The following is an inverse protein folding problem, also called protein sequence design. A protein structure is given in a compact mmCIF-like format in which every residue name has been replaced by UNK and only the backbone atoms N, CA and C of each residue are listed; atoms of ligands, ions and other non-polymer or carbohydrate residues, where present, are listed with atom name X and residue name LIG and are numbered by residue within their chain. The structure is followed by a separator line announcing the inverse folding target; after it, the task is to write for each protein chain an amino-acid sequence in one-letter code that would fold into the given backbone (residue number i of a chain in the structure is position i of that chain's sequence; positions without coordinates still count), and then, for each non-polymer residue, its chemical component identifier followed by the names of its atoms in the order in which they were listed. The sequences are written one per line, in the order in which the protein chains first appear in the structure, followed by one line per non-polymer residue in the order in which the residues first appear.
data_IF_757546736340
#
_entry.id   IF_757546736340
#
_cell.length_a   1.000
_cell.length_b   1.000
_cell.length_c   1.000
_cell.angle_alpha   90.00
_cell.angle_beta   90.00
_cell.angle_gamma   90.00
#
_symmetry.space_group_name_H-M   'P 1'
#
loop_
_entity.id
_entity.type
_entity.pdbx_description
1 polymer ?
#
# COMPACT_ATOMS: atom_id res chain seq x y z
N UNK A 1 -2.89 -31.47 -0.32
CA UNK A 1 -2.84 -30.24 -1.34
C UNK A 1 -2.51 -28.93 -0.74
N UNK A 2 -0.86 -28.07 -0.39
CA UNK A 2 -0.90 -27.15 -0.17
C UNK A 2 -1.23 -26.12 -1.21
N UNK A 3 -1.68 -25.18 -0.67
CA UNK A 3 -2.46 -23.90 -1.84
C UNK A 3 -1.01 -23.33 -2.15
N UNK A 4 -0.51 -23.17 -3.18
CA UNK A 4 0.48 -22.15 -3.21
C UNK A 4 0.62 -21.21 -3.33
N UNK A 5 0.65 -20.25 -2.48
CA UNK A 5 0.63 -18.77 -2.44
C UNK A 5 1.61 -18.02 -3.20
N UNK A 6 0.96 -17.64 -4.21
CA UNK A 6 1.87 -16.60 -5.02
C UNK A 6 2.34 -15.43 -4.39
N UNK A 7 3.74 -15.27 -4.38
CA UNK A 7 3.85 -13.96 -3.95
C UNK A 7 3.06 -12.61 -4.76
N UNK A 8 2.99 -11.81 -3.89
CA UNK A 8 2.31 -10.52 -4.69
C UNK A 8 3.09 -9.47 -5.35
N UNK A 9 2.49 -9.48 -6.41
CA UNK A 9 3.38 -8.29 -7.76
C UNK A 9 3.39 -6.77 -7.26
N UNK A 10 4.53 -6.80 -7.11
CA UNK A 10 4.72 -5.24 -6.68
C UNK A 10 4.31 -4.01 -7.27
N UNK A 11 3.59 -2.93 -7.57
CA UNK A 11 3.55 -2.29 -8.26
C UNK A 11 4.35 -1.22 -8.11
N UNK A 12 4.87 -0.44 -9.15
CA UNK A 12 5.50 0.52 -9.45
C UNK A 12 5.07 2.33 -8.94
N UNK A 13 5.73 2.62 -8.49
CA UNK A 13 4.99 4.15 -7.87
C UNK A 13 4.77 4.62 -9.48
N UNK A 14 3.44 5.53 -9.38
CA UNK A 14 2.43 5.89 -9.83
C UNK A 14 3.23 6.98 -10.47
N UNK A 15 3.11 7.29 -12.08
CA UNK A 15 3.43 8.46 -12.70
C UNK A 15 2.69 8.42 -13.72
N UNK A 16 2.84 10.26 -14.10
CA UNK A 16 1.83 10.72 -15.20
C UNK A 16 1.52 10.16 -16.45
N UNK A 17 2.33 8.84 -16.38
CA UNK A 17 2.23 8.48 -17.95
C UNK A 17 1.39 6.99 -17.62
N UNK A 18 0.70 6.66 -16.50
CA UNK A 18 -0.15 5.50 -15.72
C UNK A 18 -1.34 6.06 -16.06
N UNK A 19 -1.97 7.78 -16.11
CA UNK A 19 -3.13 8.17 -16.39
C UNK A 19 -3.50 8.77 -15.04
N UNK A 20 -4.54 9.31 -14.62
CA UNK A 20 -5.33 10.59 -13.58
C UNK A 20 -4.58 10.12 -12.42
N UNK A 21 -3.73 10.93 -11.75
CA UNK A 21 -2.96 10.65 -9.82
C UNK A 21 -4.47 10.54 -8.79
N UNK A 22 -3.84 9.06 -8.36
CA UNK A 22 -4.55 8.38 -7.63
C UNK A 22 -4.95 9.09 -6.34
N UNK A 23 -6.13 9.23 -5.56
CA UNK A 23 -6.20 9.44 -4.54
C UNK A 23 -5.09 9.14 -3.34
N UNK A 24 -4.81 9.80 -2.15
CA UNK A 24 -3.50 9.45 -1.66
C UNK A 24 -4.05 9.23 0.24
N UNK A 25 -4.63 8.28 0.43
CA UNK A 25 -4.82 8.11 1.82
C UNK A 25 -4.23 8.04 2.59
N UNK A 26 -3.47 8.48 3.90
CA UNK A 26 -2.79 8.66 5.12
C UNK A 26 -3.39 8.42 6.51
N UNK A 27 -2.91 7.51 6.97
CA UNK A 27 -2.86 7.45 8.47
C UNK A 27 -2.56 8.58 9.48
N UNK A 28 -2.61 8.81 10.53
CA UNK A 28 -2.03 9.22 11.77
C UNK A 28 -0.76 8.28 12.31
N UNK A 29 -0.33 8.59 12.50
CA UNK A 29 0.65 8.12 13.23
C UNK A 29 0.21 7.08 14.40
N UNK A 30 0.52 5.38 14.49
CA UNK A 30 -0.16 4.83 15.14
C UNK A 30 -1.32 4.35 15.51
N UNK A 31 -2.32 4.91 14.51
CA UNK A 31 -3.38 4.10 13.51
C UNK A 31 -3.42 3.84 12.04
N UNK A 32 -2.73 3.22 11.78
CA UNK A 32 -1.87 2.54 10.04
C UNK A 32 -2.65 1.26 10.68
N UNK A 33 -3.53 0.75 9.27
CA UNK A 33 -3.94 -0.44 9.58
C UNK A 33 -3.41 -0.87 8.82
N UNK A 34 -2.75 -2.79 8.67
CA UNK A 34 -1.46 -3.67 8.30
C UNK A 34 -2.04 -4.34 7.54
N UNK A 35 -1.55 -5.04 6.18
CA UNK A 35 -1.36 -5.85 5.87
C UNK A 35 -0.46 -7.45 6.28
N UNK A 36 -1.05 -8.51 5.81
CA UNK A 36 0.09 -9.52 5.82
C UNK A 36 0.59 -9.88 4.32
N UNK A 37 1.67 -9.79 3.68
CA UNK A 37 2.46 -9.90 3.03
C UNK A 37 2.67 -11.26 3.12
N UNK A 38 2.28 -12.25 1.71
CA UNK A 38 3.62 -13.23 1.68
C UNK A 38 4.67 -12.98 0.68
N UNK A 39 5.72 -12.89 1.67
CA UNK A 39 7.22 -12.91 0.69
C UNK A 39 7.95 -14.10 1.63
N UNK A 40 8.46 -14.96 0.79
CA UNK A 40 10.13 -15.42 0.98
C UNK A 40 9.12 -17.21 1.58
N UNK A 41 7.96 -17.47 1.45
CA UNK A 41 7.35 -18.46 1.66
C UNK A 41 6.67 -18.13 2.78
N UNK A 42 6.73 -16.98 3.62
CA UNK A 42 5.96 -17.02 5.12
C UNK A 42 4.69 -15.64 4.47
N UNK A 43 3.94 -15.44 5.74
CA UNK A 43 3.47 -13.93 5.57
C UNK A 43 4.36 -13.41 6.55
N UNK A 44 4.21 -11.92 6.27
CA UNK A 44 5.46 -10.73 7.08
C UNK A 44 4.03 -9.92 6.96
N UNK A 45 3.75 -9.25 8.34
CA UNK A 45 3.80 -7.81 8.89
C UNK A 45 3.95 -6.83 8.12
N UNK A 46 3.26 -6.15 7.64
CA UNK A 46 3.23 -4.70 7.02
C UNK A 46 2.78 -3.81 7.29
N UNK A 47 2.83 -2.65 7.94
CA UNK A 47 2.34 -1.63 7.97
C UNK A 47 1.86 -0.75 6.65
N UNK A 48 0.75 -0.37 6.71
CA UNK A 48 0.17 0.14 5.28
C UNK A 48 0.53 1.76 5.99
N UNK A 49 1.29 2.68 4.88
CA UNK A 49 1.37 3.90 5.10
C UNK A 49 0.33 4.88 4.20
N UNK A 50 0.20 4.12 3.13
CA UNK A 50 -0.45 4.87 2.42
C UNK A 50 -1.25 3.86 1.54
N UNK A 51 -2.84 4.45 1.20
CA UNK A 51 -4.02 3.71 -0.14
C UNK A 51 -3.63 4.84 -0.59
N UNK A 52 -3.90 4.33 -1.98
CA UNK A 52 -3.95 5.08 -3.25
C UNK A 52 -5.17 4.42 -3.93
N UNK A 53 -5.99 5.22 -4.00
CA UNK A 53 -7.51 5.03 -4.98
C UNK A 53 -7.13 6.01 -6.26
N UNK A 54 -7.10 4.80 -7.42
CA UNK A 54 -7.26 5.22 -8.60
C UNK A 54 -8.39 5.21 -9.21
N UNK A 55 -8.58 6.36 -10.31
CA UNK A 55 -9.78 6.50 -11.10
C UNK A 55 -10.53 5.71 -11.68
N UNK A 56 -10.08 4.71 -11.92
CA UNK A 56 -9.78 3.49 -12.77
C UNK A 56 -10.91 2.38 -11.42
N UNK A 57 -10.63 2.48 -10.45
CA UNK A 57 -11.30 2.08 -9.17
C UNK A 57 -10.65 0.87 -8.91
N UNK A 58 -9.03 0.53 -9.09
CA UNK A 58 -7.76 -0.23 -8.68
C UNK A 58 -7.69 0.27 -7.33
N UNK A 59 -6.92 -0.13 -5.96
CA UNK A 59 -6.68 0.58 -4.79
C UNK A 59 -5.66 -0.33 -5.04
N UNK A 60 -4.34 0.43 -4.17
CA UNK A 60 -2.66 0.26 -4.02
C UNK A 60 -2.54 0.32 -2.65
N UNK A 61 -2.41 -0.44 -1.72
CA UNK A 61 -1.42 -0.13 -0.42
C UNK A 61 -0.29 -0.16 -0.45
N UNK A 62 0.54 1.04 -0.08
CA UNK A 62 1.69 1.09 0.14
C UNK A 62 2.19 0.48 1.51
N UNK A 63 2.87 0.06 1.60
CA UNK A 63 3.53 -1.26 3.03
C UNK A 63 4.84 -0.79 2.85
N UNK A 64 4.91 -1.18 4.40
CA UNK A 64 6.62 -0.97 4.90
C UNK A 64 6.64 -2.39 5.12
N UNK A 65 7.97 -2.79 5.13
CA UNK A 65 8.35 -4.20 4.82
C UNK A 65 9.54 -4.51 5.93
N UNK A 66 9.93 -4.95 6.68
CA UNK A 66 11.14 -5.59 7.34
C UNK A 66 11.87 -6.97 6.45
N UNK A 67 12.80 -6.54 6.07
CA UNK A 67 13.89 -7.53 5.28
C UNK A 67 14.71 -8.09 6.26
N UNK A 68 15.37 -7.63 7.11
CA UNK A 68 15.85 -8.03 8.73
C UNK A 68 15.80 -6.99 9.52
N UNK A 69 16.27 -7.62 10.85
CA UNK A 69 16.47 -6.82 12.11
C UNK A 69 17.46 -5.94 11.73
N UNK A 70 18.61 -6.29 11.47
CA UNK A 70 19.85 -4.93 10.48
C UNK A 70 19.87 -4.56 9.16
N UNK A 71 18.98 -5.13 8.28
CA UNK A 71 19.20 -4.28 6.69
C UNK A 71 17.48 -3.61 6.46
N UNK A 72 17.25 -2.99 7.77
CA UNK A 72 16.18 -2.03 7.27
C UNK A 72 14.89 -2.71 6.83
N UNK A 73 13.96 -1.14 6.57
CA UNK A 73 13.08 -1.60 5.97
C UNK A 73 12.91 -0.95 4.62
N UNK A 74 12.36 -1.94 3.86
CA UNK A 74 12.12 -1.03 2.38
C UNK A 74 10.30 -1.17 2.33
N UNK A 75 9.98 -0.41 0.99
CA UNK A 75 8.41 0.69 1.01
C UNK A 75 8.09 -0.60 -0.23
N UNK A 76 7.29 -0.95 -0.13
CA UNK A 76 6.96 -2.05 -1.52
C UNK A 76 4.73 -1.08 -1.75
N UNK A 77 4.74 -1.25 -2.76
CA UNK A 77 3.19 -1.02 -3.49
C UNK A 77 2.75 -2.08 -4.02
N UNK A 78 1.49 -2.46 -3.64
CA UNK A 78 1.07 -3.72 -3.90
C UNK A 78 -0.88 -3.54 -4.19
N UNK A 79 -0.62 -3.72 -5.54
CA UNK A 79 -2.27 -4.17 -5.89
C UNK A 79 -3.33 -4.78 -5.49
N UNK A 80 -4.60 -4.24 -4.58
CA UNK A 80 -5.03 -5.07 -3.84
C UNK A 80 -6.92 -5.62 -5.18
N UNK A 81 -7.49 -6.69 -4.74
CA UNK A 81 -6.72 -7.72 -3.54
C UNK A 81 -6.23 -8.65 -4.64
N UNK A 82 -4.85 -9.52 -3.93
CA UNK A 82 -4.11 -10.43 -4.70
C UNK A 82 -4.00 -11.74 -3.33
N UNK A 83 -3.77 -12.67 -3.96
CA UNK A 83 -3.62 -14.33 -3.15
C UNK A 83 -2.86 -14.10 -2.02
N UNK A 84 -1.72 -13.15 -2.15
CA UNK A 84 -0.14 -13.07 -1.68
C UNK A 84 -0.64 -11.75 -0.43
N UNK A 85 -1.95 -11.07 -0.21
CA UNK A 85 -1.78 -10.24 0.30
C UNK A 85 -3.27 -10.57 1.27
N UNK A 86 -3.19 -10.39 2.88
CA UNK A 86 -4.12 -10.42 3.57
C UNK A 86 -4.29 -9.42 4.24
N UNK A 87 -5.08 -8.98 4.68
CA UNK A 87 -5.91 -7.88 6.26
C UNK A 87 -5.15 -8.70 7.43
N UNK A 88 -4.55 -7.39 8.08
CA UNK A 88 -3.61 -7.91 9.41
C UNK A 88 -4.52 -7.45 10.19
N UNK A 89 -4.88 -6.11 10.40
CA UNK A 89 -5.98 -5.51 10.76
C UNK A 89 -6.28 -3.61 10.07
N UNK A 90 -7.44 -3.44 11.02
CA UNK A 90 -8.26 -2.38 9.93
C UNK A 90 -7.55 -1.12 10.91
N UNK A 91 -7.86 -0.10 10.12
CA UNK A 91 -7.42 1.07 11.24
C UNK A 91 -9.11 1.28 11.65
N UNK A 92 -9.26 1.98 13.04
CA UNK A 92 -10.10 2.42 13.68
C UNK A 92 -10.63 3.51 13.51
N UNK A 93 -9.45 4.22 12.65
CA UNK A 93 -9.70 6.01 12.37
C UNK A 93 -9.97 6.38 10.76
N UNK A 94 -10.94 6.58 10.10
CA UNK A 94 -10.89 7.49 8.93
C UNK A 94 -9.32 7.93 8.44
N UNK A 95 -8.80 7.56 7.55
CA UNK A 95 -7.80 7.92 6.47
C UNK A 95 -7.76 9.35 6.66
N UNK A 96 -7.03 10.62 7.08
CA UNK A 96 -7.20 11.92 5.90
C UNK A 96 -6.48 11.54 4.65
N UNK A 97 -7.67 12.23 3.65
CA UNK A 97 -6.94 12.52 2.07
C UNK A 97 -5.83 13.41 2.44
N UNK A 98 -5.08 12.94 1.55
CA UNK A 98 -4.19 14.21 1.42
C UNK A 98 -4.18 14.68 -0.12
N UNK A 99 -5.01 15.35 -0.10
CA UNK A 99 -5.53 16.48 -1.27
C UNK A 99 -4.31 16.78 -2.05
N UNK A 100 -4.27 16.48 -3.45
CA UNK A 100 -3.13 16.98 -3.62
C UNK A 100 -3.61 18.73 -3.81
N UNK A 101 -2.36 19.29 -3.04
CA UNK A 101 -2.20 20.34 -3.08
C UNK A 101 -2.84 21.19 -4.68
N UNK A 102 -3.83 21.82 -4.72
CA UNK A 102 -4.27 22.19 -6.51
C UNK A 102 -2.36 23.12 -6.87
N UNK A 103 -2.22 22.38 -7.73
CA UNK A 103 -1.24 23.54 -8.49
C UNK A 103 -2.29 24.63 -8.97
N UNK A 104 -2.76 25.09 -8.01
CA UNK A 104 -3.07 26.63 -8.61
C UNK A 104 -1.50 28.00 -9.45
N UNK A 105 -1.75 27.37 -10.73
CA UNK A 105 -1.07 28.53 -11.59
C UNK A 105 -1.90 29.46 -11.45
N UNK A 106 -1.15 30.52 -10.57
CA UNK A 106 -2.57 32.09 -11.12
C UNK A 106 -1.28 32.32 -12.60
N UNK A 107 -2.53 33.05 -13.68
CA UNK A 107 -2.68 33.82 -14.56
C UNK A 107 -1.55 33.86 -15.55
#
# INVERSE_FOLDING_TARGET
MSEQIEEPEQVPPWRPENGPQPRVWCWPPGDQPALYVYDGGKWRYAPVMARLDHADGRTEYQVTLQTSRDRGTVHRAYGWPQPGLRQAHGSTCEPTDREPVPTTTPG
#
